data_IF_588400547177
#
_entry.id   IF_588400547177
#
_cell.length_a   1.000
_cell.length_b   1.000
_cell.length_c   1.000
_cell.angle_alpha   90.00
_cell.angle_beta   90.00
_cell.angle_gamma   90.00
#
_symmetry.space_group_name_H-M   'P 1'
#
loop_
_entity.id
_entity.type
_entity.pdbx_description
1 polymer ?
#
# COMPACT_ATOMS: atom_id res chain seq x y z
N UNK A 1 6.52 3.79 10.37
CA UNK A 1 6.20 4.92 10.29
C UNK A 1 7.22 5.08 8.69
N UNK A 2 8.78 5.68 9.10
CA UNK A 2 9.25 6.29 8.22
C UNK A 2 9.35 5.43 6.32
N UNK A 3 9.41 3.80 6.34
CA UNK A 3 9.46 3.33 5.34
C UNK A 3 8.06 3.64 4.50
N UNK A 4 6.85 3.65 5.43
CA UNK A 4 5.39 4.01 5.06
C UNK A 4 5.64 5.18 3.75
N UNK A 5 5.84 6.03 5.20
CA UNK A 5 6.13 7.63 3.65
C UNK A 5 7.11 7.43 2.51
N UNK A 6 8.94 7.57 2.80
CA UNK A 6 9.48 7.04 1.45
C UNK A 6 8.66 6.16 0.50
N UNK A 7 7.80 5.08 0.38
CA UNK A 7 7.20 4.38 -0.03
C UNK A 7 6.04 5.27 -0.82
N UNK A 8 5.40 6.30 -0.18
CA UNK A 8 4.80 6.51 -0.76
C UNK A 8 4.34 8.02 -1.24
N UNK A 9 5.94 8.52 -1.19
CA UNK A 9 6.75 9.74 -1.65
C UNK A 9 6.82 9.12 -3.28
N UNK A 10 7.66 7.93 -3.27
CA UNK A 10 7.99 7.34 -4.51
C UNK A 10 6.67 7.07 -5.60
N UNK A 11 6.11 6.65 -4.66
CA UNK A 11 4.65 6.25 -5.35
C UNK A 11 3.89 7.07 -5.93
N UNK A 12 3.56 8.18 -5.01
CA UNK A 12 3.19 9.79 -5.98
C UNK A 12 3.71 10.13 -6.91
N UNK A 13 5.12 10.07 -6.92
CA UNK A 13 6.22 10.90 -7.98
C UNK A 13 5.73 9.68 -9.75
N UNK A 14 6.09 8.28 -9.50
CA UNK A 14 5.62 7.50 -10.23
C UNK A 14 4.36 7.78 -10.44
N UNK A 15 3.27 7.50 -9.67
CA UNK A 15 1.79 7.38 -10.26
C UNK A 15 1.08 9.10 -11.06
N UNK A 16 1.96 9.92 -10.92
CA UNK A 16 1.97 11.24 -11.18
C UNK A 16 2.72 11.46 -12.26
N UNK A 17 3.56 10.59 -12.61
CA UNK A 17 4.65 10.80 -13.80
C UNK A 17 3.65 9.96 -15.29
N UNK A 18 3.08 9.12 -14.56
CA UNK A 18 2.67 7.77 -15.04
C UNK A 18 0.98 8.38 -16.08
N UNK A 19 0.53 8.64 -14.97
CA UNK A 19 -1.08 9.87 -15.02
C UNK A 19 -0.51 10.79 -16.27
N UNK A 20 0.22 11.66 -15.54
CA UNK A 20 0.38 13.11 -16.80
C UNK A 20 1.34 13.14 -17.54
N UNK A 21 2.18 12.16 -17.97
CA UNK A 21 3.32 12.29 -19.03
C UNK A 21 3.08 10.58 -19.83
N UNK A 22 2.93 9.67 -19.52
CA UNK A 22 2.66 8.21 -20.34
C UNK A 22 1.41 7.48 -20.35
N UNK A 23 0.79 8.50 -20.21
CA UNK A 23 -1.19 8.80 -20.14
C UNK A 23 -1.26 7.01 -19.82
N UNK A 24 -0.59 6.05 -19.25
CA UNK A 24 -0.91 4.81 -18.10
C UNK A 24 -1.73 5.32 -16.91
N UNK A 25 -3.09 5.31 -17.47
CA UNK A 25 -3.75 5.98 -16.26
C UNK A 25 -4.12 4.93 -15.31
N UNK A 26 -4.24 3.71 -15.82
CA UNK A 26 -4.87 2.28 -14.72
C UNK A 26 -3.75 2.27 -13.86
N UNK A 27 -2.59 2.55 -14.71
CA UNK A 27 -1.36 2.08 -14.00
C UNK A 27 -1.10 3.14 -12.89
N UNK A 28 -1.12 4.23 -13.23
CA UNK A 28 -0.82 5.48 -12.22
C UNK A 28 -1.24 5.59 -11.02
N UNK A 29 -3.17 5.07 -11.56
CA UNK A 29 -4.03 5.24 -10.51
C UNK A 29 -3.29 4.46 -9.34
N UNK A 30 -3.54 3.32 -9.49
CA UNK A 30 -3.27 2.10 -8.63
C UNK A 30 -1.72 2.71 -7.87
N UNK A 31 -0.85 3.33 -8.27
CA UNK A 31 0.01 3.53 -7.80
C UNK A 31 -0.31 4.80 -6.50
N UNK A 32 -1.03 5.67 -7.24
CA UNK A 32 -1.45 7.20 -5.98
C UNK A 32 -2.58 6.48 -5.58
N UNK A 33 -3.75 5.71 -5.30
CA UNK A 33 -4.17 4.74 -4.10
C UNK A 33 -3.50 4.34 -3.02
N UNK A 34 -2.12 3.55 -3.88
CA UNK A 34 -1.58 3.51 -2.79
C UNK A 34 -0.93 3.84 -2.03
N UNK A 35 -0.58 5.27 -2.70
CA UNK A 35 0.50 6.67 -1.97
C UNK A 35 -0.27 6.95 -0.69
N UNK A 36 -1.81 7.35 -1.51
CA UNK A 36 -2.76 7.70 -0.34
C UNK A 36 -3.11 6.59 0.75
N UNK A 37 -3.09 5.62 0.71
CA UNK A 37 -3.16 4.31 1.28
C UNK A 37 -1.74 4.32 2.52
N UNK A 38 -1.04 4.42 2.33
CA UNK A 38 0.16 4.34 3.16
C UNK A 38 0.40 5.90 3.99
N UNK A 39 0.39 7.37 2.97
CA UNK A 39 0.21 8.39 3.76
C UNK A 39 -0.53 8.44 4.90
N UNK A 40 -1.96 7.66 4.84
CA UNK A 40 -3.20 7.54 6.09
C UNK A 40 -2.49 7.13 6.79
N UNK A 41 -2.12 5.29 6.42
CA UNK A 41 -1.59 4.78 7.75
C UNK A 41 -0.26 5.50 8.41
N UNK A 42 0.54 6.31 7.80
CA UNK A 42 1.61 6.50 8.63
C UNK A 42 1.58 7.70 9.67
N UNK A 43 -0.14 8.29 8.76
CA UNK A 43 -0.30 9.47 10.08
C UNK A 43 -0.90 8.92 11.27
N UNK A 44 -2.26 7.53 10.80
CA UNK A 44 -2.73 7.37 11.58
C UNK A 44 -1.57 6.41 13.05
N UNK A 45 -0.58 6.16 12.50
CA UNK A 45 0.67 5.82 13.30
C UNK A 45 1.22 7.00 14.57
N UNK A 46 1.11 8.34 13.59
CA UNK A 46 1.90 9.19 14.05
C UNK A 46 1.08 9.88 14.99
N UNK A 47 -0.39 9.76 14.90
CA UNK A 47 -1.85 10.52 16.16
C UNK A 47 -1.83 9.37 17.07
N UNK A 48 -1.29 8.61 17.21
CA UNK A 48 -1.00 7.27 18.63
C UNK A 48 -1.82 6.24 18.13
N UNK A 49 -3.47 6.21 16.98
CA UNK A 49 -3.87 5.71 16.64
C UNK A 49 -3.86 4.08 16.13
N UNK A 50 -2.78 4.03 15.74
CA UNK A 50 -2.31 2.64 15.34
C UNK A 50 -0.70 2.10 16.46
N UNK A 51 -1.41 1.21 16.64
CA UNK A 51 0.28 0.66 17.36
C UNK A 51 0.37 -0.71 16.68
N UNK A 52 1.40 -0.46 16.07
CA UNK A 52 1.94 -1.86 15.43
C UNK A 52 3.18 -2.97 16.41
N UNK A 53 3.76 -2.10 17.43
CA UNK A 53 4.35 -2.63 18.27
C UNK A 53 3.77 -3.48 19.30
N UNK A 54 2.47 -3.19 19.86
CA UNK A 54 1.75 -3.39 20.46
C UNK A 54 0.83 -5.11 19.92
N UNK A 55 0.41 -4.96 18.48
CA UNK A 55 -0.74 -5.83 18.18
C UNK A 55 0.22 -7.56 18.12
N UNK A 56 -0.30 -8.61 18.06
CA UNK A 56 -0.35 -9.63 18.08
C UNK A 56 0.75 -10.09 16.64
N UNK A 57 1.57 -11.11 16.95
CA UNK A 57 2.55 -11.38 15.86
C UNK A 57 1.79 -12.14 14.45
N UNK A 58 0.33 -12.04 14.43
CA UNK A 58 -0.87 -12.61 13.46
C UNK A 58 -0.79 -11.66 12.68
N UNK A 59 -1.21 -10.30 13.57
CA UNK A 59 -1.86 -9.26 13.09
C UNK A 59 -0.66 -8.40 11.99
N UNK A 60 0.71 -8.81 13.10
CA UNK A 60 1.87 -7.47 12.64
C UNK A 60 2.57 -8.61 11.21
N UNK A 61 1.83 -9.51 11.15
CA UNK A 61 2.76 -10.69 10.16
C UNK A 61 1.66 -9.98 8.75
N UNK A 62 0.34 -10.17 8.76
CA UNK A 62 -0.53 -9.73 7.74
C UNK A 62 -0.27 -8.18 7.70
N UNK A 63 -0.15 -7.53 8.09
CA UNK A 63 0.37 -5.96 8.07
C UNK A 63 1.62 -5.95 6.80
N UNK A 64 2.92 -6.84 6.86
CA UNK A 64 3.54 -6.79 6.37
C UNK A 64 3.57 -7.89 5.55
N UNK A 65 2.75 -8.56 5.11
CA UNK A 65 2.51 -9.12 4.21
C UNK A 65 1.59 -8.72 2.95
N UNK A 66 0.69 -7.63 3.77
CA UNK A 66 -0.66 -6.88 2.82
C UNK A 66 0.53 -5.85 2.05
N UNK A 67 1.55 -5.23 2.52
CA UNK A 67 2.22 -3.60 2.17
C UNK A 67 3.22 -4.94 1.40
N UNK A 68 3.52 -5.78 1.37
CA UNK A 68 4.54 -6.77 0.24
C UNK A 68 3.67 -7.34 -0.55
N UNK A 69 2.88 -7.27 -0.30
CA UNK A 69 2.15 -8.05 -1.72
C UNK A 69 2.04 -6.82 -2.63
N UNK A 70 1.24 -5.50 -1.87
CA UNK A 70 0.86 -4.59 -2.65
C UNK A 70 1.72 -4.12 -3.77
N UNK A 71 3.00 -3.59 -2.90
CA UNK A 71 4.04 -3.21 -3.51
C UNK A 71 4.97 -3.62 -4.53
N UNK A 72 5.29 -5.53 -4.11
CA UNK A 72 5.32 -6.35 -5.53
C UNK A 72 4.63 -6.29 -6.27
N UNK A 73 3.11 -6.89 -6.17
CA UNK A 73 2.11 -6.41 -7.81
C UNK A 73 2.21 -5.65 -8.47
N UNK A 74 2.93 -4.24 -7.72
CA UNK A 74 2.68 -2.96 -8.58
C UNK A 74 3.79 -2.67 -9.76
N UNK A 75 5.08 -3.54 -8.82
CA UNK A 75 6.36 -3.54 -9.36
C UNK A 75 6.59 -4.57 -10.95
N UNK A 76 5.56 -5.64 -10.24
CA UNK A 76 5.19 -6.90 -11.49
C UNK A 76 5.18 -6.32 -12.86
N UNK A 77 6.17 -6.65 -13.64
CA UNK A 77 6.04 -6.03 -15.39
C UNK A 77 5.84 -7.21 -16.50
N UNK A 78 6.24 -8.56 -15.83
CA UNK A 78 6.34 -10.01 -16.64
C UNK A 78 4.51 -10.77 -16.57
N UNK A 79 3.49 -9.65 -15.81
CA UNK A 79 2.16 -10.83 -15.58
C UNK A 79 1.62 -9.63 -16.50
N UNK A 80 0.45 -10.89 -17.32
CA UNK A 80 -0.79 -9.97 -17.23
C UNK A 80 -1.39 -9.35 -17.00
N UNK A 81 -1.99 -7.89 -17.27
CA UNK A 81 -1.95 -6.80 -16.86
C UNK A 81 -3.35 -6.77 -15.97
N UNK A 82 -4.14 -7.54 -15.90
CA UNK A 82 -5.60 -8.76 -15.45
C UNK A 82 -5.28 -9.05 -13.74
N UNK A 83 -3.84 -9.91 -14.17
CA UNK A 83 -3.22 -10.61 -13.09
C UNK A 83 -2.94 -10.05 -12.09
N UNK A 84 -1.87 -8.63 -12.46
CA UNK A 84 -1.00 -7.67 -11.97
C UNK A 84 -2.21 -7.03 -10.99
N UNK A 85 -3.36 -6.56 -11.96
CA UNK A 85 -4.40 -5.62 -10.82
C UNK A 85 -4.86 -6.32 -9.62
N UNK A 86 -5.29 -7.55 -9.90
CA UNK A 86 -5.55 -8.60 -9.04
C UNK A 86 -4.82 -8.73 -7.88
N UNK A 87 -3.53 -9.08 -7.98
CA UNK A 87 -2.73 -9.25 -6.45
C UNK A 87 -2.42 -8.24 -6.16
N UNK A 88 -2.73 -6.58 -6.52
CA UNK A 88 -2.69 -5.59 -6.25
C UNK A 88 -3.47 -5.07 -5.39
N UNK A 89 -4.69 -5.61 -6.08
CA UNK A 89 -6.44 -5.29 -4.85
C UNK A 89 -6.27 -6.22 -3.82
N UNK A 90 -5.67 -7.21 -4.21
CA UNK A 90 -5.88 -8.62 -2.88
C UNK A 90 -4.54 -8.04 -1.77
N UNK A 91 -3.17 -7.33 -2.01
CA UNK A 91 -2.16 -7.17 -1.70
C UNK A 91 -2.96 -5.51 -0.37
N UNK A 92 -3.67 -4.63 -0.86
CA UNK A 92 -4.13 -3.32 -0.48
C UNK A 92 -5.17 -4.02 -0.13
N UNK A 93 -6.13 -4.70 -0.26
CA UNK A 93 -7.31 -5.13 0.91
C UNK A 93 -6.97 -5.70 1.98
N UNK A 94 -6.09 -7.15 2.52
CA UNK A 94 -5.27 -7.21 2.98
C UNK A 94 -3.94 -6.19 4.00
N UNK A 95 -4.07 -5.33 3.11
CA UNK A 95 -3.15 -4.35 4.07
C UNK A 95 -4.25 -3.36 5.15
N UNK A 96 -5.48 -2.67 4.43
CA UNK A 96 -6.26 -2.24 5.01
C UNK A 96 -7.05 -3.04 6.01
N UNK A 97 -7.17 -4.49 5.38
CA UNK A 97 -8.02 -5.38 6.83
C UNK A 97 -7.25 -5.18 8.18
N UNK A 98 -5.35 -5.69 7.57
CA UNK A 98 -4.99 -5.87 8.89
C UNK A 98 -4.75 -4.14 9.50
N UNK A 99 -4.91 -3.26 8.98
CA UNK A 99 -5.14 -2.01 10.11
C UNK A 99 -6.04 -1.66 10.52
N UNK A 100 -6.99 -2.08 9.97
CA UNK A 100 -8.23 -2.54 10.97
C UNK A 100 -8.09 -3.74 11.93
N UNK A 101 -7.78 -4.44 11.88
CA UNK A 101 -7.60 -5.49 12.60
C UNK A 101 -7.15 -5.00 13.95
N UNK A 102 -5.76 -4.38 13.91
CA UNK A 102 -4.35 -3.73 14.33
C UNK A 102 -5.66 -2.32 15.53
N UNK A 103 -6.27 -1.86 14.80
CA UNK A 103 -6.90 -0.58 14.91
C UNK A 103 -7.90 -0.90 16.06
N UNK A 104 -9.39 -1.94 15.91
CA UNK A 104 -10.14 -2.77 16.79
C UNK A 104 -9.63 -3.22 18.21
N UNK A 105 -8.45 -4.05 18.10
CA UNK A 105 -7.84 -4.63 19.27
C UNK A 105 -8.62 -6.09 19.16
#
# INVERSE_FOLDING_TARGET
MILLLIVATLFTMIGAAMVLLDYNYYNGLQYLVTAVAFFTTAYIIKVGKLDIEIATDSKRTQFIAGLMITVVALNITFVALSIKGLFWAVGIAVFIISIYNIYKK
#
